data_IF_103189974289
#
_entry.id   IF_103189974289
#
_cell.length_a   1.000
_cell.length_b   1.000
_cell.length_c   1.000
_cell.angle_alpha   90.00
_cell.angle_beta   90.00
_cell.angle_gamma   90.00
#
_symmetry.space_group_name_H-M   'P 1'
#
loop_
_entity.id
_entity.type
_entity.pdbx_description
1 polymer ?
#
# COMPACT_ATOMS: atom_id res chain seq x y z
N UNK A 1 0.03 -2.82 19.63
CA UNK A 1 0.12 -2.70 18.00
C UNK A 1 -1.55 -2.25 17.50
N UNK A 2 -2.29 -0.79 17.29
CA UNK A 2 -3.59 -0.71 16.93
C UNK A 2 -3.85 -1.57 15.69
N UNK A 3 -4.41 -2.67 15.45
CA UNK A 3 -4.83 -3.39 14.57
C UNK A 3 -5.64 -2.23 13.34
N UNK A 4 -4.46 -2.36 12.32
CA UNK A 4 -5.76 -1.77 11.13
C UNK A 4 -6.01 -2.27 10.08
N UNK A 5 -7.49 -2.56 9.54
CA UNK A 5 -8.43 -4.04 8.50
C UNK A 5 -8.35 -3.47 7.00
N UNK A 6 -7.67 -3.88 6.86
CA UNK A 6 -7.69 -3.71 4.77
C UNK A 6 -9.12 -3.65 4.47
N UNK A 7 -9.50 -2.69 3.92
CA UNK A 7 -11.02 -2.80 3.60
C UNK A 7 -11.08 -2.79 1.75
N UNK A 8 -10.04 -2.20 1.43
CA UNK A 8 -9.74 -2.38 -0.10
C UNK A 8 -8.31 -2.30 -0.66
N UNK A 9 -8.12 -3.26 -1.61
CA UNK A 9 -6.43 -3.90 -1.88
C UNK A 9 -7.01 -3.38 -3.64
N UNK A 10 -5.58 -2.27 -3.98
CA UNK A 10 -5.43 -2.20 -5.45
C UNK A 10 -3.95 -2.90 -5.30
N UNK A 11 -4.04 -3.78 -6.87
CA UNK A 11 -2.85 -4.46 -7.16
C UNK A 11 -2.47 -4.08 -8.72
N UNK A 12 -0.88 -3.77 -8.88
CA UNK A 12 -0.60 -3.69 -10.17
C UNK A 12 -0.44 -5.23 -11.23
N UNK A 13 -0.90 -4.70 -12.12
CA UNK A 13 -0.93 -5.81 -13.30
C UNK A 13 0.49 -6.53 -13.07
N UNK A 14 1.56 -6.56 -12.89
CA UNK A 14 3.17 -7.20 -12.93
C UNK A 14 2.90 -7.58 -11.27
N UNK A 15 1.74 -7.38 -10.41
CA UNK A 15 2.50 -7.50 -9.18
C UNK A 15 3.60 -7.26 -8.47
N UNK A 16 3.77 -6.40 -8.32
CA UNK A 16 4.81 -5.49 -8.40
C UNK A 16 4.59 -4.49 -7.17
N UNK A 17 3.50 -4.38 -7.09
CA UNK A 17 2.72 -3.03 -6.35
C UNK A 17 1.47 -3.26 -5.83
N UNK A 18 1.01 -2.47 -4.62
CA UNK A 18 0.16 -2.60 -4.60
C UNK A 18 -0.40 -1.43 -2.93
N UNK A 19 -1.70 -0.72 -3.31
CA UNK A 19 -2.25 0.55 -2.66
C UNK A 19 -3.76 -0.74 -1.60
N UNK A 20 -3.14 0.03 0.04
CA UNK A 20 -4.20 -1.13 1.04
C UNK A 20 -5.07 -0.08 1.46
N UNK A 21 -6.15 0.28 0.91
CA UNK A 21 -6.98 1.13 1.89
C UNK A 21 -7.58 0.88 3.35
N UNK A 22 -6.53 1.10 4.51
CA UNK A 22 -7.09 0.33 6.00
C UNK A 22 -8.32 1.43 6.70
N UNK A 23 -8.80 0.84 7.87
CA UNK A 23 -9.90 1.35 8.56
C UNK A 23 -8.81 1.11 10.12
N UNK A 24 -9.28 2.39 10.91
CA UNK A 24 -8.95 1.68 12.49
C UNK A 24 -9.93 0.52 13.07
N UNK A 25 -9.66 0.25 14.09
CA UNK A 25 -10.19 -0.49 15.26
C UNK A 25 -11.58 -0.29 15.30
N UNK A 26 -11.48 1.27 15.43
CA UNK A 26 -12.67 1.56 15.96
C UNK A 26 -13.94 2.39 14.96
N UNK A 27 -13.52 1.76 13.04
CA UNK A 27 -14.27 2.27 11.96
C UNK A 27 -14.22 3.42 11.82
N UNK A 28 -13.20 4.58 12.23
CA UNK A 28 -13.80 6.51 12.08
C UNK A 28 -12.69 7.17 11.28
N UNK A 29 -11.22 5.97 11.00
CA UNK A 29 -10.28 6.82 10.18
C UNK A 29 -9.63 5.99 9.00
N UNK A 30 -9.51 6.36 8.13
CA UNK A 30 -9.19 5.72 7.27
C UNK A 30 -7.24 6.67 6.56
N UNK A 31 -6.94 5.21 5.66
CA UNK A 31 -5.72 5.47 5.16
C UNK A 31 -5.22 4.85 4.30
N UNK A 32 -4.20 4.98 3.22
CA UNK A 32 -3.67 3.96 2.34
C UNK A 32 -1.96 3.98 2.55
N UNK A 33 -1.46 2.75 2.37
CA UNK A 33 -0.38 2.42 2.11
C UNK A 33 -0.67 1.97 1.14
N UNK A 34 0.92 2.42 0.34
CA UNK A 34 1.65 1.53 -0.94
C UNK A 34 2.74 0.52 0.23
N UNK A 35 2.27 -0.45 -1.04
CA UNK A 35 3.53 -1.24 -1.02
C UNK A 35 4.29 -1.80 -2.23
N UNK A 36 5.37 -1.84 -2.22
CA UNK A 36 6.53 -1.77 -3.83
C UNK A 36 7.40 -2.73 -3.47
N UNK A 37 7.12 -4.00 -4.19
CA UNK A 37 8.10 -4.89 -4.51
C UNK A 37 9.60 -4.30 -4.71
N UNK A 38 10.58 -4.18 -4.10
CA UNK A 38 11.68 -3.99 -4.37
C UNK A 38 12.89 -5.09 -4.63
N UNK A 39 13.52 -5.24 -5.74
CA UNK A 39 14.49 -6.37 -6.19
C UNK A 39 15.40 -6.71 -5.18
N UNK A 40 15.89 -7.77 -4.55
CA UNK A 40 17.19 -8.00 -3.81
C UNK A 40 18.28 -7.70 -4.88
N UNK A 41 19.41 -6.82 -3.92
CA UNK A 41 21.31 -7.19 -5.16
C UNK A 41 21.31 -8.26 -5.12
N UNK A 42 22.60 -8.55 -5.94
CA UNK A 42 23.34 -10.04 -5.98
C UNK A 42 23.57 -10.40 -4.46
N UNK A 43 24.24 -9.57 -3.93
CA UNK A 43 24.95 -9.55 -2.81
C UNK A 43 23.39 -10.35 -1.43
N UNK A 44 22.71 -9.78 -1.19
CA UNK A 44 21.37 -10.06 -0.70
C UNK A 44 20.30 -11.27 -0.70
N UNK A 45 20.60 -11.94 -1.82
CA UNK A 45 20.16 -12.92 -2.05
C UNK A 45 20.32 -14.44 -1.38
N UNK A 46 21.50 -14.02 -0.24
CA UNK A 46 21.55 -15.37 0.79
C UNK A 46 20.19 -14.71 1.95
N UNK A 47 19.70 -13.45 2.12
CA UNK A 47 18.55 -13.08 2.90
C UNK A 47 17.45 -12.94 2.56
N UNK A 48 17.25 -12.76 1.14
CA UNK A 48 15.91 -12.37 0.62
C UNK A 48 15.89 -13.56 -1.17
N UNK A 49 15.26 -15.01 -0.24
CA UNK A 49 16.34 -15.86 -1.30
C UNK A 49 15.23 -16.10 -2.72
N UNK A 50 14.11 -15.31 -2.27
CA UNK A 50 13.21 -15.30 -3.39
C UNK A 50 12.86 -14.14 -4.49
N UNK A 51 14.21 -13.02 -4.07
CA UNK A 51 14.87 -12.16 -5.26
C UNK A 51 13.99 -10.65 -4.51
N UNK A 52 13.39 -10.58 -3.41
CA UNK A 52 13.22 -9.19 -3.24
C UNK A 52 12.35 -9.16 -1.87
N UNK A 53 11.94 -8.05 -1.78
CA UNK A 53 11.15 -7.67 -0.20
C UNK A 53 10.14 -6.67 -0.70
N UNK A 54 9.04 -6.60 0.13
CA UNK A 54 8.18 -6.06 -0.09
C UNK A 54 8.33 -4.70 0.94
N UNK A 55 8.20 -3.31 0.44
CA UNK A 55 8.36 -2.57 1.13
C UNK A 55 7.11 -1.25 1.39
N UNK A 56 7.09 -0.71 2.13
CA UNK A 56 6.00 0.62 2.50
C UNK A 56 6.47 2.02 2.12
N UNK A 57 6.86 1.97 0.91
CA UNK A 57 7.31 4.02 0.55
C UNK A 57 6.50 4.92 0.96
N UNK A 58 5.52 4.53 1.49
CA UNK A 58 4.34 5.62 1.12
C UNK A 58 3.05 5.36 2.27
N UNK A 59 3.14 6.37 3.01
CA UNK A 59 1.68 6.24 3.77
C UNK A 59 0.73 7.22 4.27
N UNK A 60 -0.22 7.82 3.68
CA UNK A 60 -0.90 8.77 3.99
C UNK A 60 -1.50 9.12 5.24
N UNK A 61 -1.71 10.16 5.41
CA UNK A 61 -2.47 10.66 6.45
C UNK A 61 -3.75 9.95 6.74
N UNK A 62 -4.77 10.84 7.73
CA UNK A 62 -5.77 9.81 7.82
C UNK A 62 -6.90 10.81 7.37
N UNK A 63 -8.14 10.30 6.85
CA UNK A 63 -9.82 11.03 6.26
C UNK A 63 -10.79 10.19 7.14
N UNK A 64 -11.62 10.37 6.47
CA UNK A 64 -13.08 10.47 7.57
C UNK A 64 -13.94 9.64 6.44
N UNK A 65 -13.46 8.84 5.57
CA UNK A 65 -13.96 8.22 4.74
C UNK A 65 -13.30 7.14 3.71
N UNK A 66 -13.46 6.20 3.34
CA UNK A 66 -12.93 5.48 2.20
C UNK A 66 -12.86 5.96 0.96
N UNK A 67 -13.78 6.51 0.74
CA UNK A 67 -13.93 7.38 -0.75
C UNK A 67 -12.75 8.48 -1.10
N UNK A 68 -12.90 9.46 0.09
CA UNK A 68 -11.92 10.44 0.41
C UNK A 68 -10.12 10.05 -0.07
N UNK A 69 -9.86 8.79 1.39
CA UNK A 69 -8.80 8.05 0.84
C UNK A 69 -8.72 7.52 -0.25
N UNK A 70 -9.16 7.01 -1.12
CA UNK A 70 -9.31 6.25 -2.30
C UNK A 70 -9.09 7.26 -3.19
N UNK A 71 -9.85 8.27 -2.97
CA UNK A 71 -9.60 9.39 -4.12
C UNK A 71 -7.94 9.91 -4.45
N UNK A 72 -7.72 10.29 -2.65
CA UNK A 72 -6.01 10.75 -2.46
C UNK A 72 -5.30 9.23 -2.82
N UNK A 73 -5.45 8.63 -2.92
CA UNK A 73 -4.74 7.47 -3.26
C UNK A 73 -4.31 7.32 -4.73
N UNK A 74 -5.65 7.80 -5.16
CA UNK A 74 -5.19 7.52 -6.86
C UNK A 74 -4.50 9.20 -7.54
N UNK A 75 -4.43 10.23 -6.85
CA UNK A 75 -3.79 11.29 -7.24
C UNK A 75 -2.63 11.31 -6.67
N UNK A 76 -2.45 10.77 -5.72
CA UNK A 76 -0.54 10.42 -5.12
C UNK A 76 -0.12 9.22 -5.96
N UNK A 77 -0.70 8.05 -5.57
CA UNK A 77 0.18 7.04 -7.03
C UNK A 77 0.31 6.81 -8.16
N UNK A 78 0.88 7.30 -8.69
CA UNK A 78 0.57 7.29 -10.40
C UNK A 78 0.73 6.25 -11.53
N UNK A 79 0.50 5.02 -11.01
CA UNK A 79 0.18 3.84 -11.35
C UNK A 79 -1.53 3.68 -11.21
N UNK A 80 -2.07 4.18 -10.37
CA UNK A 80 -3.55 3.73 -10.12
C UNK A 80 -4.09 4.82 -11.29
N UNK A 81 -5.10 4.18 -11.35
CA UNK A 81 -6.17 4.35 -12.73
C UNK A 81 -7.03 5.60 -12.22
N UNK A 82 -6.26 6.92 -12.51
CA UNK A 82 -7.63 8.23 -12.66
C UNK A 82 -8.62 7.60 -13.03
N UNK A 83 -10.07 8.03 -12.51
CA UNK A 83 -11.50 7.77 -13.00
C UNK A 83 -11.63 9.14 -14.19
#
# INVERSE_FOLDING_TARGET
>A
MQAWDVVRKFESEDGTRSVEIRVSADGKLFRFYEHVWTAAADDELLYYPDGGFWSCPQVSGYYASVDECVNDARLAICWLPNM
#
